data_IF_243492222597
#
_entry.id   IF_243492222597
#
_cell.length_a   1.000
_cell.length_b   1.000
_cell.length_c   1.000
_cell.angle_alpha   90.00
_cell.angle_beta   90.00
_cell.angle_gamma   90.00
#
_symmetry.space_group_name_H-M   'P 1'
#
loop_
_entity.id
_entity.type
_entity.pdbx_description
1 polymer ?
#
# COMPACT_ATOMS: atom_id res chain seq x y z
N UNK A 1 -4.23 13.46 8.24
CA UNK A 1 -4.83 12.90 7.86
C UNK A 1 -3.44 13.03 6.74
N UNK A 2 -3.44 11.68 5.92
CA UNK A 2 -2.28 12.05 4.66
C UNK A 2 -2.77 10.67 3.94
N UNK A 3 -2.68 10.90 2.38
CA UNK A 3 -3.59 10.19 1.27
C UNK A 3 -2.12 9.62 0.21
N UNK A 4 -2.13 9.18 -0.44
CA UNK A 4 -1.32 8.49 -1.31
C UNK A 4 -2.25 7.95 -2.95
N UNK A 5 -2.15 8.24 -4.06
CA UNK A 5 -2.17 7.86 -5.23
C UNK A 5 -1.79 6.40 -5.43
N UNK A 6 -2.02 5.11 -5.94
CA UNK A 6 -1.33 3.61 -5.92
C UNK A 6 -1.56 4.00 -7.61
N UNK A 7 -0.28 3.81 -8.38
CA UNK A 7 -0.42 3.23 -9.46
C UNK A 7 0.76 2.72 -9.93
N UNK A 8 1.15 1.15 -10.96
CA UNK A 8 1.89 0.79 -11.25
C UNK A 8 2.71 1.59 -12.07
N UNK A 9 3.00 2.66 -12.66
CA UNK A 9 4.16 4.08 -12.80
C UNK A 9 4.96 4.35 -11.98
N UNK A 10 4.77 4.18 -10.48
CA UNK A 10 5.60 4.42 -9.18
C UNK A 10 6.23 3.22 -8.22
N UNK A 11 5.92 1.75 -9.31
CA UNK A 11 6.48 0.92 -8.59
C UNK A 11 7.74 1.14 -9.27
N UNK A 12 9.52 0.20 -8.78
CA UNK A 12 10.42 0.51 -9.41
C UNK A 12 10.66 -0.82 -9.51
N UNK A 13 11.03 -1.91 -10.90
CA UNK A 13 10.71 -0.99 -11.83
C UNK A 13 9.36 -0.92 -11.95
N UNK A 14 8.83 0.39 -12.65
CA UNK A 14 7.39 0.30 -13.29
C UNK A 14 6.65 -0.55 -13.66
N UNK A 15 5.61 -0.93 -13.55
CA UNK A 15 4.73 -1.69 -13.90
C UNK A 15 4.08 -1.46 -14.77
N UNK A 16 3.61 -1.92 -16.01
CA UNK A 16 2.19 -1.88 -16.88
C UNK A 16 0.86 -2.05 -16.47
N UNK A 17 0.34 -1.60 -15.89
CA UNK A 17 -1.13 -1.99 -15.66
C UNK A 17 -2.45 -0.57 -15.49
N UNK A 18 -3.48 -1.60 -15.08
CA UNK A 18 -5.02 -0.54 -15.23
C UNK A 18 -5.06 -0.61 -13.86
N UNK A 19 -3.97 -1.05 -13.01
CA UNK A 19 -4.69 -1.32 -11.15
C UNK A 19 -3.84 0.21 -10.71
N UNK A 20 -5.23 0.83 -9.93
CA UNK A 20 -5.15 1.82 -9.11
C UNK A 20 -5.50 1.74 -7.84
N UNK A 21 -5.37 2.76 -6.95
CA UNK A 21 -5.89 2.77 -6.01
C UNK A 21 -5.88 4.00 -4.89
N UNK A 22 -6.03 3.93 -4.16
CA UNK A 22 -6.38 5.79 -2.96
C UNK A 22 -5.89 5.20 -1.58
N UNK A 23 -4.82 5.63 -1.07
CA UNK A 23 -4.41 4.95 0.21
C UNK A 23 -5.20 6.53 1.41
N UNK A 24 -5.65 6.26 2.08
CA UNK A 24 -5.91 7.63 3.12
C UNK A 24 -5.60 6.62 5.10
N UNK A 25 -4.71 7.32 5.33
CA UNK A 25 -4.80 7.84 6.63
C UNK A 25 -4.24 8.51 7.83
N UNK A 26 -4.73 7.87 8.94
CA UNK A 26 -5.10 8.97 10.36
C UNK A 26 -3.95 8.19 11.04
N UNK A 27 -3.22 9.70 11.49
CA UNK A 27 -2.38 9.00 13.04
C UNK A 27 -3.42 9.14 14.29
N UNK A 28 -3.54 8.90 15.34
CA UNK A 28 -3.74 9.10 16.41
C UNK A 28 -2.66 10.26 17.07
N UNK A 29 -3.67 10.77 17.54
CA UNK A 29 -2.88 12.04 18.66
C UNK A 29 -1.93 11.81 19.26
N UNK A 30 -2.29 10.49 19.93
CA UNK A 30 -0.88 10.17 20.86
C UNK A 30 0.30 9.19 20.00
N UNK A 31 0.36 9.56 18.52
CA UNK A 31 0.85 8.52 17.67
C UNK A 31 0.63 7.28 17.87
N UNK A 32 0.41 5.67 18.79
CA UNK A 32 0.07 5.16 18.71
C UNK A 32 -0.66 4.33 18.49
N UNK A 33 -1.38 4.93 17.21
CA UNK A 33 -2.59 3.92 16.33
C UNK A 33 -2.56 4.63 15.08
N UNK A 34 -2.49 3.99 13.54
CA UNK A 34 -3.12 4.57 12.55
C UNK A 34 -4.07 3.42 11.86
N UNK A 35 -5.11 5.12 11.79
CA UNK A 35 -6.04 4.55 10.64
C UNK A 35 -5.76 4.22 9.08
N UNK A 36 -6.07 3.06 8.84
CA UNK A 36 -6.00 3.47 7.12
C UNK A 36 -7.72 2.96 6.12
N UNK A 37 -7.78 3.72 5.42
CA UNK A 37 -8.56 3.10 4.39
C UNK A 37 -8.23 3.09 2.88
N UNK A 38 -8.18 1.90 2.26
CA UNK A 38 -7.80 1.77 0.63
C UNK A 38 -8.59 1.27 -0.01
N UNK A 39 -8.69 2.51 -1.67
CA UNK A 39 -9.54 1.74 -2.32
C UNK A 39 -8.79 1.34 -3.54
N UNK A 40 -8.99 0.23 -4.30
CA UNK A 40 -8.06 -0.44 -4.90
C UNK A 40 -9.18 -0.92 -5.99
N UNK A 41 -8.92 -0.66 -7.68
CA UNK A 41 -9.68 -0.85 -8.58
C UNK A 41 -8.59 -1.42 -9.82
N UNK A 42 -9.49 -2.52 -10.05
CA UNK A 42 -8.69 -3.25 -11.38
C UNK A 42 -7.77 -4.30 -10.99
N UNK A 43 -7.52 -4.58 -9.43
CA UNK A 43 -6.38 -5.50 -9.06
C UNK A 43 -7.26 -6.76 -8.42
N UNK A 44 -6.74 -8.10 -8.65
CA UNK A 44 -7.49 -9.60 -8.79
C UNK A 44 -6.52 -9.93 -7.42
N UNK A 45 -7.08 -10.58 -6.66
CA UNK A 45 -6.47 -11.43 -5.43
C UNK A 45 -5.40 -10.93 -4.73
N UNK A 46 -5.85 -9.68 -3.81
CA UNK A 46 -5.26 -8.59 -3.38
C UNK A 46 -4.44 -9.26 -1.92
N UNK A 47 -2.98 -9.77 -1.55
CA UNK A 47 -2.47 -10.91 -0.83
C UNK A 47 -1.81 -9.74 -0.27
N UNK A 48 -1.59 -8.72 -0.05
CA UNK A 48 -0.67 -7.99 1.22
C UNK A 48 -0.85 -6.44 0.92
N UNK A 49 -0.46 -5.42 1.76
CA UNK A 49 -0.43 -4.25 1.56
C UNK A 49 -0.08 -3.67 2.76
N UNK A 50 1.38 -3.02 1.95
CA UNK A 50 2.38 -2.58 3.24
C UNK A 50 3.26 -1.14 2.86
N UNK A 51 3.68 -0.46 3.93
CA UNK A 51 4.62 0.85 3.48
C UNK A 51 5.89 0.74 3.28
N UNK A 52 6.39 1.36 2.25
CA UNK A 52 7.30 1.69 2.11
C UNK A 52 8.43 2.94 2.86
N UNK A 53 9.44 2.51 3.22
CA UNK A 53 10.29 4.01 3.59
C UNK A 53 11.10 4.06 2.99
N UNK A 54 10.98 5.39 2.05
CA UNK A 54 12.09 5.74 1.12
C UNK A 54 11.82 6.83 0.27
N UNK A 55 12.65 8.19 -0.84
CA UNK A 55 12.51 8.79 -1.50
C UNK A 55 11.51 8.60 -2.38
N UNK A 56 10.50 9.55 -2.56
CA UNK A 56 9.80 9.55 -3.93
C UNK A 56 10.66 8.52 -4.84
N UNK A 57 10.09 8.01 -5.51
CA UNK A 57 10.60 7.10 -6.92
C UNK A 57 11.91 6.18 -6.63
N UNK A 58 12.08 5.76 -5.66
CA UNK A 58 13.06 4.62 -5.03
C UNK A 58 12.21 3.62 -4.15
N UNK A 59 12.82 2.07 -3.95
CA UNK A 59 12.31 1.11 -3.61
C UNK A 59 12.72 0.95 -2.26
N UNK A 60 12.40 1.66 -1.49
CA UNK A 60 12.71 2.02 0.01
C UNK A 60 12.22 0.32 0.66
N UNK A 61 12.99 -0.08 1.95
CA UNK A 61 12.64 -1.13 2.76
C UNK A 61 11.36 -0.93 3.11
N UNK A 62 10.45 -2.30 2.99
CA UNK A 62 9.12 -2.28 3.90
C UNK A 62 9.56 -2.35 5.46
N UNK A 63 8.32 -1.20 5.96
CA UNK A 63 8.65 -0.78 7.71
C UNK A 63 7.18 -0.92 8.09
N UNK A 64 6.09 -1.95 7.67
CA UNK A 64 5.09 -2.01 8.40
C UNK A 64 3.69 -2.87 7.04
N UNK A 65 3.45 -3.39 7.82
CA UNK A 65 2.08 -4.54 7.16
C UNK A 65 0.71 -3.51 7.30
N UNK A 66 0.39 -2.87 6.51
CA UNK A 66 -1.42 -2.92 5.96
C UNK A 66 -2.35 -3.97 7.08
N UNK A 67 -2.07 -4.78 5.75
CA UNK A 67 -2.92 -6.36 6.24
C UNK A 67 -1.65 -6.98 5.14
N UNK A 68 -2.00 -8.85 5.52
CA UNK A 68 -1.41 -9.69 4.95
C UNK A 68 0.30 -9.94 5.45
N UNK A 69 1.09 -10.68 5.18
CA UNK A 69 1.15 -11.33 4.25
C UNK A 69 -0.13 -12.34 4.18
N UNK A 70 -1.22 -12.60 3.29
CA UNK A 70 -1.82 -13.97 3.04
C UNK A 70 -1.38 -15.33 2.78
N UNK A 71 -0.65 -15.97 3.50
CA UNK A 71 -0.27 -17.43 3.19
C UNK A 71 -1.82 -18.11 2.75
N UNK A 72 -1.66 -18.93 1.65
CA UNK A 72 -2.66 -19.71 1.58
C UNK A 72 -4.01 -19.18 1.34
N UNK A 73 -4.28 -18.16 -0.01
CA UNK A 73 -5.39 -18.31 -0.55
C UNK A 73 -6.38 -19.05 -1.21
N UNK A 74 -6.27 -20.72 -1.32
CA UNK A 74 -6.99 -22.03 -1.40
C UNK A 74 -6.89 -23.02 -0.83
N UNK A 75 -7.21 -22.49 0.81
CA UNK A 75 -7.20 -24.12 1.85
C UNK A 75 -8.59 -23.38 2.28
#
# INVERSE_FOLDING_TARGET
>A
MFFSNLCGVEEVPAVETMARGKAYFVLSQDNRSLEFKLRLYALDQITMGHLHLGPKGTNGPVVGFLFGPIENLFQ
#
